data_IF_003565882538
#
_entry.id   IF_003565882538
#
_cell.length_a   1.000
_cell.length_b   1.000
_cell.length_c   1.000
_cell.angle_alpha   90.00
_cell.angle_beta   90.00
_cell.angle_gamma   90.00
#
_symmetry.space_group_name_H-M   'P 1'
#
loop_
_entity.id
_entity.type
_entity.pdbx_description
1 polymer ?
#
# COMPACT_ATOMS: atom_id res chain seq x y z
N UNK A 1 10.96 -4.90 1.16
CA UNK A 1 10.09 -4.59 0.39
C UNK A 1 10.55 -3.54 -0.67
N UNK A 2 9.70 -2.35 -0.04
CA UNK A 2 10.10 -0.74 -0.95
C UNK A 2 11.79 -1.07 -1.56
N UNK A 3 12.88 -1.32 -0.50
CA UNK A 3 13.62 -1.18 -1.66
C UNK A 3 14.33 -1.98 -2.43
N UNK A 4 13.14 -3.01 -2.43
CA UNK A 4 13.05 -4.69 -3.70
C UNK A 4 12.25 -3.62 -4.91
N UNK A 5 11.55 -3.13 -4.91
CA UNK A 5 11.08 -2.29 -5.64
C UNK A 5 11.51 -0.81 -6.37
N UNK A 6 12.01 -0.08 -5.55
CA UNK A 6 13.20 0.47 -5.91
C UNK A 6 14.30 -0.03 -6.84
N UNK A 7 14.80 -1.02 -6.78
CA UNK A 7 15.89 -1.68 -6.99
C UNK A 7 15.14 -2.11 -8.71
N UNK A 8 14.02 -3.07 -8.95
CA UNK A 8 13.63 -3.50 -9.94
C UNK A 8 12.92 -2.71 -10.97
N UNK A 9 12.21 -1.65 -10.20
CA UNK A 9 10.97 -0.50 -10.90
C UNK A 9 11.89 0.96 -11.00
N UNK A 10 12.48 1.47 -10.30
CA UNK A 10 13.12 2.94 -9.77
C UNK A 10 12.41 3.20 -8.84
N UNK A 11 11.70 2.90 -8.24
CA UNK A 11 10.27 3.45 -7.84
C UNK A 11 9.92 3.73 -6.58
N UNK A 12 10.13 5.02 -6.01
CA UNK A 12 10.51 5.08 -4.53
C UNK A 12 9.05 5.11 -3.29
N UNK A 13 9.08 4.61 -2.75
CA UNK A 13 7.47 4.93 -1.64
C UNK A 13 7.89 6.35 -0.57
N UNK A 14 7.05 7.00 -0.85
CA UNK A 14 7.09 8.03 0.46
C UNK A 14 5.93 7.64 0.81
N UNK A 15 6.33 7.92 2.29
CA UNK A 15 4.96 8.12 3.82
C UNK A 15 4.71 9.53 3.22
N UNK A 16 3.33 9.80 3.38
CA UNK A 16 2.34 10.77 4.05
C UNK A 16 1.62 10.56 5.14
N UNK A 17 1.26 11.58 5.62
CA UNK A 17 0.92 11.73 7.34
C UNK A 17 -0.47 12.70 7.36
N UNK A 18 -0.66 13.85 6.41
CA UNK A 18 -1.65 14.64 6.38
C UNK A 18 -2.95 13.98 5.24
N UNK A 19 -3.16 12.75 5.42
CA UNK A 19 -3.97 12.32 4.52
C UNK A 19 -5.34 11.84 5.60
N UNK A 20 -5.97 11.74 5.48
CA UNK A 20 -7.14 10.79 6.37
C UNK A 20 -7.36 9.65 6.16
N UNK A 21 -7.17 8.61 7.16
CA UNK A 21 -7.52 7.55 7.25
C UNK A 21 -8.17 7.11 8.33
N UNK A 22 -9.02 5.90 7.93
CA UNK A 22 -10.04 5.12 8.85
C UNK A 22 -9.60 4.61 10.16
N UNK A 23 -8.22 4.26 10.57
CA UNK A 23 -7.27 3.76 11.96
C UNK A 23 -6.47 4.18 11.94
N UNK A 24 -5.85 4.62 13.30
CA UNK A 24 -4.58 5.04 13.08
C UNK A 24 -3.22 3.78 12.59
N UNK A 25 -3.25 2.64 12.62
CA UNK A 25 -2.55 1.94 12.09
C UNK A 25 -2.34 1.64 10.51
N UNK A 26 -3.10 2.46 9.80
CA UNK A 26 -3.36 2.79 8.37
C UNK A 26 -2.29 3.62 7.89
N UNK A 27 -1.35 3.48 7.30
CA UNK A 27 -0.25 4.32 6.48
C UNK A 27 -0.71 4.37 4.93
N UNK A 28 -0.36 5.84 5.15
CA UNK A 28 -0.23 6.31 3.02
C UNK A 28 0.69 6.46 2.68
N UNK A 29 0.86 5.99 1.39
CA UNK A 29 2.42 6.33 0.48
C UNK A 29 1.98 6.47 -0.64
N UNK A 30 2.81 7.33 -1.40
CA UNK A 30 2.98 8.23 -2.58
C UNK A 30 4.10 7.25 -3.48
N UNK A 31 3.77 6.73 -4.72
CA UNK A 31 4.70 6.10 -5.62
C UNK A 31 5.56 7.19 -6.47
N UNK A 32 6.48 7.36 -6.43
CA UNK A 32 7.51 8.74 -7.32
C UNK A 32 7.98 7.34 -8.53
N UNK A 33 8.22 7.73 -9.41
CA UNK A 33 9.48 7.05 -10.38
C UNK A 33 10.53 8.08 -10.36
N UNK A 34 11.97 7.50 -11.03
CA UNK A 34 13.06 7.95 -11.63
C UNK A 34 12.91 9.43 -11.45
N UNK A 35 12.41 9.98 -12.39
CA UNK A 35 12.14 11.71 -12.87
C UNK A 35 11.03 11.97 -11.69
N UNK A 36 10.83 11.72 -10.25
CA UNK A 36 10.30 12.00 -9.37
C UNK A 36 8.87 12.72 -9.62
N UNK A 37 8.10 11.57 -10.32
CA UNK A 37 7.30 11.85 -11.20
C UNK A 37 5.67 10.94 -10.14
N UNK A 38 4.59 11.34 -9.91
CA UNK A 38 3.50 10.72 -8.83
C UNK A 38 3.12 9.57 -10.01
N UNK A 39 3.57 8.34 -9.54
CA UNK A 39 2.71 6.95 -10.74
C UNK A 39 1.30 6.57 -9.94
N UNK A 40 1.23 6.66 -8.64
CA UNK A 40 -0.04 6.30 -8.10
C UNK A 40 0.20 6.34 -6.01
N UNK A 41 -0.70 5.78 -5.67
CA UNK A 41 -0.82 5.89 -4.36
C UNK A 41 -1.73 4.40 -3.59
N UNK A 42 -1.33 4.89 -2.22
CA UNK A 42 -1.91 3.15 -1.38
C UNK A 42 -2.15 3.47 0.23
N UNK A 43 -2.85 2.78 0.40
CA UNK A 43 -3.11 2.56 2.05
C UNK A 43 -2.75 1.29 2.40
N UNK A 44 -2.06 1.55 3.16
CA UNK A 44 -1.34 -0.17 3.77
C UNK A 44 -2.24 -0.01 5.05
N UNK A 45 -3.34 -1.37 5.03
CA UNK A 45 -3.81 -1.86 6.43
C UNK A 45 -3.18 -3.08 6.68
N UNK A 46 -2.29 -2.94 7.48
CA UNK A 46 -1.36 -4.72 7.84
C UNK A 46 -2.24 -5.40 8.74
N UNK A 47 -3.27 -4.92 9.87
CA UNK A 47 -2.57 -5.61 11.57
C UNK A 47 -4.27 -5.91 11.07
N UNK A 48 -4.80 -7.23 11.51
CA UNK A 48 -5.48 -7.71 12.31
C UNK A 48 -6.28 -7.08 13.53
N UNK A 49 -7.88 -6.63 13.29
CA UNK A 49 -8.46 -6.21 14.57
C UNK A 49 -10.24 -6.60 14.15
N UNK A 50 -10.65 -6.24 15.19
CA UNK A 50 -12.34 -6.57 15.19
C UNK A 50 -12.85 -5.56 13.77
N UNK A 51 -14.21 -6.44 13.17
CA UNK A 51 -14.90 -5.97 12.45
C UNK A 51 -13.97 -5.45 11.45
N UNK A 52 -12.69 -5.78 10.96
CA UNK A 52 -12.40 -5.76 9.99
C UNK A 52 -12.37 -7.39 8.74
N UNK A 53 -12.62 -7.03 7.74
CA UNK A 53 -12.26 -8.33 7.06
C UNK A 53 -11.35 -9.37 7.08
N UNK A 54 -11.39 -10.58 7.52
CA UNK A 54 -10.16 -11.43 7.37
C UNK A 54 -9.52 -11.53 6.00
N UNK A 55 -8.41 -12.00 5.99
CA UNK A 55 -7.31 -13.01 4.60
C UNK A 55 -6.69 -11.28 3.79
N UNK A 56 -5.72 -11.47 3.07
CA UNK A 56 -5.11 -10.10 2.44
C UNK A 56 -5.62 -10.07 1.35
N UNK A 57 -5.78 -9.06 0.87
CA UNK A 57 -6.29 -8.64 -0.13
C UNK A 57 -5.65 -7.37 -0.98
N UNK A 58 -5.93 -7.10 -2.25
CA UNK A 58 -5.58 -5.55 -2.84
C UNK A 58 -6.87 -5.51 -3.40
N UNK A 59 -7.04 -4.19 -3.33
CA UNK A 59 -8.77 -3.18 -3.87
C UNK A 59 -8.44 -2.31 -4.47
N UNK A 60 -9.21 -1.61 -5.06
CA UNK A 60 -8.89 -0.20 -5.84
C UNK A 60 -9.83 0.62 -5.15
N UNK A 61 -9.10 1.54 -4.54
CA UNK A 61 -9.88 3.46 -4.25
C UNK A 61 -10.12 4.15 -5.40
N UNK A 62 -9.12 4.20 -5.81
CA UNK A 62 -9.41 5.27 -6.88
C UNK A 62 -8.57 4.63 -8.18
N UNK A 63 -9.43 4.21 -9.75
CA UNK A 63 -8.98 4.02 -10.54
C UNK A 63 -8.17 4.86 -11.59
N UNK A 64 -7.00 4.55 -12.69
CA UNK A 64 -6.48 5.35 -13.10
C UNK A 64 -7.42 5.37 -14.54
N UNK A 65 -7.50 7.40 -14.63
CA UNK A 65 -8.41 7.20 -15.69
C UNK A 65 -8.11 8.55 -16.67
N UNK A 66 -8.03 8.96 -17.75
CA UNK A 66 -7.91 10.15 -18.15
C UNK A 66 -9.11 11.27 -18.69
N UNK A 67 -8.91 12.08 -17.48
CA UNK A 67 -10.29 13.05 -17.46
C UNK A 67 -11.02 13.64 -19.36
N UNK A 68 -12.03 14.08 -19.38
CA UNK A 68 -12.00 14.88 -20.07
C UNK A 68 -11.12 15.95 -20.55
N UNK A 69 -10.83 16.75 -19.82
CA UNK A 69 -9.76 17.63 -19.61
C UNK A 69 -8.40 17.57 -20.20
N UNK A 70 -7.83 16.19 -20.79
CA UNK A 70 -6.95 15.30 -21.08
C UNK A 70 -5.91 15.00 -19.96
N UNK A 71 -6.42 15.72 -18.71
CA UNK A 71 -5.46 15.21 -17.23
C UNK A 71 -5.59 13.72 -16.60
N UNK A 72 -4.25 13.51 -16.50
CA UNK A 72 -4.66 11.99 -15.64
C UNK A 72 -4.72 11.83 -14.26
N UNK A 73 -6.14 11.57 -14.03
CA UNK A 73 -6.26 10.72 -12.42
C UNK A 73 -5.42 9.80 -12.30
N UNK A 74 -4.51 9.51 -11.54
CA UNK A 74 -3.77 8.63 -10.65
C UNK A 74 -4.10 7.80 -9.72
N UNK A 75 -3.97 6.19 -9.60
CA UNK A 75 -4.61 5.37 -9.26
C UNK A 75 -4.16 5.47 -8.19
N UNK A 76 -5.11 4.85 -7.08
CA UNK A 76 -4.67 4.39 -5.35
C UNK A 76 -5.51 3.33 -5.08
N UNK A 77 -4.71 2.77 -4.37
CA UNK A 77 -5.25 1.07 -4.29
C UNK A 77 -5.20 1.10 -2.27
N UNK A 78 -5.81 -0.01 -2.07
CA UNK A 78 -5.47 -0.14 -0.50
C UNK A 78 -5.35 -1.91 -1.02
N UNK A 79 -4.43 -1.64 -0.02
CA UNK A 79 -3.22 -2.75 0.28
C UNK A 79 -3.70 -3.58 1.91
N UNK A 80 -4.52 -4.30 2.19
CA UNK A 80 -4.88 -4.38 3.18
C UNK A 80 -4.94 -5.77 3.79
N UNK A 81 -4.08 -6.13 4.81
CA UNK A 81 -3.41 -7.86 5.22
C UNK A 81 -4.17 -7.65 6.77
N UNK A 82 -3.74 -9.31 7.19
CA UNK A 82 -4.48 -9.15 8.70
C UNK A 82 -3.45 -10.16 9.51
N UNK A 83 -1.97 -9.18 9.67
CA UNK A 83 -1.17 -9.78 10.28
C UNK A 83 -1.01 -9.41 11.93
N UNK A 84 -0.50 -10.18 13.02
CA UNK A 84 0.06 -9.82 13.97
C UNK A 84 -0.04 -8.35 14.47
N UNK A 85 -0.39 -7.70 15.29
CA UNK A 85 0.00 -6.33 15.86
C UNK A 85 1.32 -6.30 17.19
N UNK A 86 1.92 -5.57 16.60
CA UNK A 86 2.78 -5.29 18.41
C UNK A 86 2.05 -5.73 19.81
N UNK A 87 2.61 -6.15 20.57
CA UNK A 87 1.81 -6.39 21.66
C UNK A 87 2.92 -5.76 22.84
N UNK A 88 2.06 -5.57 24.02
CA UNK A 88 3.25 -5.10 24.97
C UNK A 88 4.86 -4.84 25.05
N UNK A 89 4.90 -3.81 23.67
CA UNK A 89 5.79 -2.95 23.66
C UNK A 89 7.38 -4.08 22.62
N UNK A 90 6.25 -5.03 21.90
CA UNK A 90 7.32 -5.83 21.49
C UNK A 90 6.83 -5.43 19.82
N UNK A 91 7.95 -5.58 18.78
CA UNK A 91 7.39 -5.41 17.81
C UNK A 91 6.92 -6.38 17.17
N UNK A 92 5.84 -5.93 15.93
CA UNK A 92 5.37 -6.97 14.85
C UNK A 92 6.21 -8.13 14.18
N UNK A 93 6.51 -9.23 14.66
CA UNK A 93 6.96 -10.35 13.98
C UNK A 93 6.15 -10.81 13.16
N UNK A 94 6.68 -11.02 11.79
CA UNK A 94 5.81 -11.91 10.47
C UNK A 94 6.39 -13.06 10.36
N UNK A 95 5.58 -14.25 10.27
CA UNK A 95 6.21 -15.48 10.10
C UNK A 95 6.70 -15.04 8.25
N UNK A 96 7.47 -16.08 7.78
CA UNK A 96 7.93 -15.99 6.20
C UNK A 96 6.88 -16.09 5.09
N UNK A 97 5.63 -17.03 5.09
CA UNK A 97 4.57 -16.78 4.71
C UNK A 97 3.60 -15.24 4.17
N UNK A 98 3.42 -14.47 5.95
CA UNK A 98 2.74 -13.24 6.13
C UNK A 98 3.25 -12.08 4.81
N UNK A 99 4.96 -12.70 5.12
CA UNK A 99 6.04 -11.71 4.31
C UNK A 99 5.53 -12.04 2.08
N UNK A 100 5.53 -13.46 2.23
CA UNK A 100 5.36 -13.48 0.79
C UNK A 100 3.69 -13.32 0.63
N UNK A 101 2.69 -13.51 1.18
CA UNK A 101 1.39 -12.82 1.31
C UNK A 101 1.48 -11.07 0.76
N UNK A 102 2.35 -10.47 1.49
CA UNK A 102 2.42 -9.01 1.65
C UNK A 102 3.25 -8.51 0.41
N UNK A 103 4.59 -9.61 0.01
CA UNK A 103 4.65 -9.10 -1.23
C UNK A 103 3.55 -9.36 -2.78
N UNK A 104 2.95 -10.73 -2.39
CA UNK A 104 2.41 -10.96 -3.63
C UNK A 104 0.97 -10.16 -3.83
N UNK A 105 0.34 -9.45 -2.42
CA UNK A 105 -0.81 -7.78 -2.60
C UNK A 105 -0.30 -7.19 -2.70
N UNK A 106 1.23 -6.54 -2.74
CA UNK A 106 1.75 -5.51 -2.85
C UNK A 106 2.61 -5.82 -4.84
N UNK A 107 2.14 -6.93 -5.06
CA UNK A 107 2.58 -6.75 -6.57
C UNK A 107 1.14 -6.35 -7.56
N UNK A 108 0.04 -6.94 -6.48
CA UNK A 108 -1.58 -6.87 -7.48
C UNK A 108 -1.62 -5.17 -7.11
N UNK A 109 -1.33 -4.60 -5.75
CA UNK A 109 -0.97 -2.85 -5.88
C UNK A 109 0.01 -2.36 -6.96
N UNK A 110 1.31 -2.92 -7.43
CA UNK A 110 1.93 -2.48 -8.44
C UNK A 110 1.37 -2.61 -9.96
N UNK A 111 0.49 -3.48 -10.03
CA UNK A 111 -0.09 -3.67 -11.64
C UNK A 111 -0.93 -2.70 -11.55
N UNK A 112 -1.84 -2.43 -10.56
CA UNK A 112 -3.02 -1.38 -10.79
C UNK A 112 -2.27 0.20 -10.68
N UNK A 113 -1.11 0.45 -10.60
CA UNK A 113 -0.69 1.63 -10.48
C UNK A 113 0.41 1.92 -12.32
#
# INVERSE_FOLDING_TARGET
>A
MFEVVKRIYGITAKERKDVDVWHPDVRFFELYDENNELRGSFYLDLYARENKRGGAWMDDCVGQMRKADGSLQKPVAYLTCNFNRPVNGKPALFTHDEVITLFHEFGHGLHHM
#
